data_IF_786799685895
#
_entry.id   IF_786799685895
#
_cell.length_a   1.000
_cell.length_b   1.000
_cell.length_c   1.000
_cell.angle_alpha   90.00
_cell.angle_beta   90.00
_cell.angle_gamma   90.00
#
_symmetry.space_group_name_H-M   'P 1'
#
loop_
_entity.id
_entity.type
_entity.pdbx_description
1 polymer ?
#
# COMPACT_ATOMS: atom_id res chain seq x y z
N UNK A 1 -17.40 -25.31 -3.25
CA UNK A 1 -17.96 -23.89 -2.87
C UNK A 1 -16.61 -23.00 -3.39
N UNK A 2 -16.94 -22.40 -4.88
CA UNK A 2 -16.15 -21.56 -4.97
C UNK A 2 -16.76 -20.18 -4.98
N UNK A 3 -15.47 -19.72 -3.40
CA UNK A 3 -15.86 -18.06 -2.70
C UNK A 3 -15.48 -17.50 -4.45
N UNK A 4 -16.72 -16.65 -4.68
CA UNK A 4 -15.78 -15.75 -5.94
C UNK A 4 -15.20 -14.55 -5.14
N UNK A 5 -13.76 -15.08 -5.09
CA UNK A 5 -12.92 -13.72 -4.99
C UNK A 5 -12.88 -12.98 -6.42
N UNK A 6 -13.62 -11.53 -5.35
CA UNK A 6 -13.61 -10.06 -6.06
C UNK A 6 -12.03 -10.02 -5.95
N UNK A 7 -11.33 -9.94 -6.88
CA UNK A 7 -9.68 -9.57 -6.89
C UNK A 7 -9.61 -8.17 -6.67
N UNK A 8 -10.45 -7.23 -6.68
CA UNK A 8 -10.02 -6.20 -6.39
C UNK A 8 -10.82 -5.78 -5.40
N UNK A 9 -11.65 -6.54 -4.37
CA UNK A 9 -12.24 -6.14 -2.93
C UNK A 9 -11.18 -5.34 -2.19
N UNK A 10 -10.20 -6.13 -1.83
CA UNK A 10 -9.03 -5.24 -1.07
C UNK A 10 -8.63 -4.02 -1.54
N UNK A 11 -8.13 -3.97 -2.72
CA UNK A 11 -8.15 -2.84 -3.57
C UNK A 11 -8.93 -1.53 -3.61
N UNK A 12 -10.11 -1.78 -3.69
CA UNK A 12 -11.43 -0.75 -3.40
C UNK A 12 -11.43 -0.38 -1.83
N UNK A 13 -11.10 -1.28 -0.40
CA UNK A 13 -11.36 -1.27 0.52
C UNK A 13 -9.86 -0.22 0.69
N UNK A 14 -8.47 -0.42 0.08
CA UNK A 14 -7.54 0.50 0.58
C UNK A 14 -7.83 1.39 -0.40
N UNK A 15 -8.55 2.16 -1.59
CA UNK A 15 -8.94 3.18 -1.65
C UNK A 15 -9.76 4.21 -0.99
N UNK A 16 -10.71 3.15 -0.58
CA UNK A 16 -12.13 4.13 0.52
C UNK A 16 -11.15 4.60 1.79
N UNK A 17 -10.01 4.18 2.14
CA UNK A 17 -9.23 4.32 3.69
C UNK A 17 -8.39 5.58 3.24
N UNK A 18 -7.53 5.36 1.61
CA UNK A 18 -6.52 6.00 1.11
C UNK A 18 -7.53 7.51 1.33
N UNK A 19 -8.85 7.70 0.61
CA UNK A 19 -9.24 9.01 0.25
C UNK A 19 -10.31 9.51 0.97
N UNK A 20 -10.99 8.38 1.99
CA UNK A 20 -11.78 9.04 2.47
C UNK A 20 -12.03 9.20 3.75
N UNK A 21 -11.23 8.56 4.65
CA UNK A 21 -10.96 8.64 6.05
C UNK A 21 -9.54 8.69 6.35
N UNK A 22 -8.97 8.75 5.51
CA UNK A 22 -7.32 8.74 5.45
C UNK A 22 -6.46 7.81 6.60
N UNK A 23 -7.45 6.67 6.44
CA UNK A 23 -6.81 5.77 7.55
C UNK A 23 -5.78 4.62 6.79
N UNK A 24 -4.49 5.64 6.81
CA UNK A 24 -3.35 5.03 6.36
C UNK A 24 -2.67 3.64 7.01
N UNK A 25 -3.11 3.42 8.43
CA UNK A 25 -3.05 1.83 8.81
C UNK A 25 -3.54 1.06 8.45
N UNK A 26 -5.07 1.50 8.53
CA UNK A 26 -5.76 0.59 7.74
C UNK A 26 -5.63 0.00 5.97
N UNK A 27 -5.24 1.34 5.48
CA UNK A 27 -4.65 0.76 4.38
C UNK A 27 -3.16 0.16 4.13
N UNK A 28 -2.32 0.08 5.08
CA UNK A 28 -1.17 -1.00 5.13
C UNK A 28 -1.81 -2.14 5.37
N UNK A 29 -2.56 -2.49 6.52
CA UNK A 29 -3.21 -4.20 6.48
C UNK A 29 -3.57 -4.54 5.59
N UNK A 30 -4.91 -3.79 4.86
CA UNK A 30 -5.79 -4.52 3.92
C UNK A 30 -5.00 -4.78 2.79
N UNK A 31 -3.93 -3.78 2.38
CA UNK A 31 -2.82 -4.73 1.04
C UNK A 31 -1.63 -5.36 1.55
N UNK A 32 -1.42 -5.20 2.16
CA UNK A 32 -0.58 -6.37 3.56
C UNK A 32 -1.11 -7.60 2.72
N UNK A 33 -2.14 -7.85 3.19
CA UNK A 33 -2.93 -9.06 3.43
C UNK A 33 -2.90 -9.55 1.30
N UNK A 34 -3.47 -8.56 0.73
CA UNK A 34 -3.27 -8.83 -0.87
C UNK A 34 -2.17 -8.82 -1.76
N UNK A 35 -0.92 -8.44 -0.74
CA UNK A 35 0.46 -8.53 -1.03
C UNK A 35 1.46 -10.14 -1.01
N UNK A 36 0.54 -10.45 0.03
CA UNK A 36 0.50 -11.71 0.18
C UNK A 36 0.31 -13.00 -0.29
N UNK A 37 -1.30 -12.46 -0.91
CA UNK A 37 -1.78 -13.73 -2.12
C UNK A 37 -1.37 -13.21 -3.47
N UNK A 38 -0.65 -12.62 -3.83
CA UNK A 38 -0.86 -11.98 -5.23
C UNK A 38 0.54 -13.19 -5.62
N UNK A 39 0.19 -13.57 -6.71
CA UNK A 39 1.55 -14.78 -7.24
C UNK A 39 2.34 -13.82 -8.35
N UNK A 40 1.97 -12.94 -9.05
CA UNK A 40 2.60 -12.32 -10.61
C UNK A 40 3.53 -11.38 -9.16
N UNK A 41 5.10 -11.47 -10.05
CA UNK A 41 5.83 -10.72 -9.16
C UNK A 41 5.85 -9.55 -9.34
N UNK A 42 4.89 -8.69 -10.25
CA UNK A 42 5.26 -7.60 -10.99
C UNK A 42 4.55 -6.91 -10.57
N UNK A 43 3.11 -6.93 -10.21
CA UNK A 43 2.06 -7.01 -9.19
C UNK A 43 2.44 -6.76 -7.74
N UNK A 44 3.26 -7.66 -7.23
CA UNK A 44 3.62 -8.11 -5.83
C UNK A 44 4.71 -6.42 -6.18
N UNK A 45 5.27 -5.95 -6.71
CA UNK A 45 5.71 -4.93 -6.67
C UNK A 45 5.32 -3.23 -6.62
N UNK A 46 4.39 -3.50 -7.35
CA UNK A 46 3.21 -2.28 -7.41
C UNK A 46 2.01 -2.54 -5.69
N UNK A 47 2.22 -3.56 -5.29
CA UNK A 47 1.33 -3.59 -4.10
C UNK A 47 2.30 -3.16 -2.98
N UNK A 48 3.60 -3.30 -2.72
CA UNK A 48 4.76 -3.24 -2.14
C UNK A 48 4.44 -1.11 -1.98
N UNK A 49 4.60 -0.81 -3.47
CA UNK A 49 4.57 0.21 -3.53
C UNK A 49 3.81 1.02 -3.02
N UNK A 50 2.34 0.41 -3.01
CA UNK A 50 0.94 1.19 -2.61
C UNK A 50 1.18 1.37 -0.74
N UNK A 51 1.38 0.00 -0.28
CA UNK A 51 1.89 0.24 1.12
C UNK A 51 2.84 0.87 1.88
N UNK A 52 4.32 0.81 1.08
CA UNK A 52 4.88 2.09 1.64
C UNK A 52 3.91 3.92 1.59
N UNK A 53 3.74 4.16 0.22
CA UNK A 53 3.12 5.08 0.76
C UNK A 53 2.26 5.22 1.34
N UNK A 54 1.34 4.51 2.08
CA UNK A 54 0.34 4.60 3.13
C UNK A 54 1.69 4.61 4.41
N UNK A 55 2.07 4.06 4.82
CA UNK A 55 2.91 4.68 5.78
C UNK A 55 3.85 5.43 5.70
N UNK A 56 4.39 6.04 4.66
CA UNK A 56 4.69 7.12 4.49
C UNK A 56 3.68 8.39 4.67
N UNK A 57 2.14 8.34 4.64
CA UNK A 57 1.49 9.35 4.74
C UNK A 57 1.13 8.96 6.49
N UNK A 58 1.25 7.69 7.06
CA UNK A 58 0.57 7.53 8.65
C UNK A 58 1.79 8.31 9.35
N UNK A 59 3.40 8.44 8.94
CA UNK A 59 4.49 9.06 9.38
C UNK A 59 4.27 10.98 9.56
N UNK A 60 3.71 11.40 8.24
CA UNK A 60 3.71 12.52 7.68
C UNK A 60 2.60 13.09 8.41
N UNK A 61 1.03 12.32 8.79
CA UNK A 61 0.02 12.65 9.28
C UNK A 61 0.22 12.95 10.99
N UNK A 62 0.96 12.14 11.13
CA UNK A 62 1.72 12.32 12.99
C UNK A 62 2.44 13.25 13.41
N UNK A 63 2.78 13.81 12.56
CA UNK A 63 3.77 15.24 12.68
C UNK A 63 5.40 14.18 12.32
N UNK A 64 5.57 13.23 11.83
CA UNK A 64 6.95 12.76 11.76
C UNK A 64 7.41 12.66 10.35
N UNK A 65 7.48 14.17 10.23
CA UNK A 65 8.10 14.39 8.63
C UNK A 65 9.67 13.80 9.22
N UNK A 66 10.47 14.00 9.87
CA UNK A 66 11.61 13.08 9.17
C UNK A 66 11.68 11.59 9.05
N UNK A 67 10.85 11.01 9.67
CA UNK A 67 10.49 9.46 9.55
C UNK A 67 9.64 9.31 7.70
N UNK A 68 8.90 10.22 7.77
CA UNK A 68 8.16 10.04 6.22
C UNK A 68 9.31 9.91 5.32
N UNK A 69 10.27 10.65 5.53
CA UNK A 69 10.94 11.51 4.30
C UNK A 69 11.97 10.38 4.15
N UNK A 70 12.61 9.71 5.35
CA UNK A 70 13.17 8.45 5.51
C UNK A 70 12.65 7.22 4.55
N UNK A 71 11.36 7.07 5.21
CA UNK A 71 10.24 6.30 4.26
C UNK A 71 10.44 6.35 2.59
N UNK A 72 10.20 7.57 2.41
CA UNK A 72 9.88 8.45 0.84
C UNK A 72 10.97 7.37 -0.09
N UNK A 73 12.39 7.59 0.48
CA UNK A 73 13.05 6.81 -0.46
C UNK A 73 12.69 5.32 -0.56
N UNK A 74 12.57 4.61 0.34
CA UNK A 74 11.58 3.46 0.18
C UNK A 74 10.25 3.32 -1.25
N UNK A 75 9.64 4.51 -1.78
CA UNK A 75 8.59 4.30 -2.08
C UNK A 75 9.50 4.59 -3.74
N UNK A 76 10.56 5.73 -3.84
CA UNK A 76 11.21 5.86 -4.95
C UNK A 76 12.18 4.70 -5.67
N UNK A 77 12.45 3.83 -4.37
CA UNK A 77 13.42 2.91 -5.16
C UNK A 77 12.35 1.83 -6.13
N UNK A 78 10.86 2.19 -5.50
CA UNK A 78 10.06 1.03 -6.08
C UNK A 78 9.30 1.68 -7.58
N UNK A 79 9.26 2.87 -7.41
CA UNK A 79 8.50 4.02 -8.75
C UNK A 79 9.32 3.78 -10.20
N UNK A 80 11.04 3.53 -9.95
CA UNK A 80 11.91 3.83 -10.45
C UNK A 80 12.90 2.72 -10.86
N UNK A 81 12.35 1.24 -10.71
CA UNK A 81 12.86 -0.12 -11.11
C UNK A 81 11.97 -0.29 -12.43
N UNK A 82 12.84 -0.36 -13.25
CA UNK A 82 12.67 -0.52 -14.73
C UNK A 82 12.79 -2.17 -15.03
N UNK A 83 11.31 -3.01 -14.60
CA UNK A 83 11.34 -3.93 -15.15
C UNK A 83 11.99 -4.81 -15.99
#
# INVERSE_FOLDING_TARGET
MLVHYNQNERYIKYLCHFHYDHDFFECHEVLEEQWKLELNNEYKKVWLGLIRLAVVLYHYRRGNYVGAKKLMRHVHAYANDPT
#
